data_IF_620338853869
#
_entry.id   IF_620338853869
#
_cell.length_a   1.000
_cell.length_b   1.000
_cell.length_c   1.000
_cell.angle_alpha   90.00
_cell.angle_beta   90.00
_cell.angle_gamma   90.00
#
_symmetry.space_group_name_H-M   'P 1'
#
loop_
_entity.id
_entity.type
_entity.pdbx_description
1 polymer ?
#
# COMPACT_ATOMS: atom_id res chain seq x y z
N UNK A 1 17.72 -12.38 -19.79
CA UNK A 1 16.67 -11.98 -19.25
C UNK A 1 16.61 -10.20 -20.12
N UNK A 2 16.97 -9.28 -19.92
CA UNK A 2 17.14 -8.27 -20.79
C UNK A 2 16.93 -8.35 -22.21
N UNK A 3 17.52 -8.92 -22.52
CA UNK A 3 16.93 -9.27 -24.28
C UNK A 3 15.67 -9.78 -24.71
N UNK A 4 15.11 -10.05 -23.54
CA UNK A 4 13.43 -10.09 -23.56
C UNK A 4 12.81 -9.37 -23.48
N UNK A 5 13.01 -7.97 -22.96
CA UNK A 5 12.65 -6.58 -23.42
C UNK A 5 12.46 -6.13 -24.94
N UNK A 6 13.95 -5.99 -25.08
CA UNK A 6 14.66 -5.52 -26.48
C UNK A 6 13.58 -5.76 -27.42
N UNK A 7 13.51 -6.80 -27.33
CA UNK A 7 13.25 -7.69 -28.52
C UNK A 7 11.60 -7.22 -28.64
N UNK A 8 10.44 -7.28 -27.93
CA UNK A 8 9.37 -7.21 -27.78
C UNK A 8 8.99 -6.42 -27.33
N UNK A 9 8.93 -5.31 -27.86
CA UNK A 9 8.87 -3.64 -27.42
C UNK A 9 7.55 -3.52 -27.46
N UNK A 10 6.55 -3.65 -28.08
CA UNK A 10 5.14 -3.75 -27.57
C UNK A 10 4.21 -4.92 -27.40
N UNK A 11 4.69 -6.16 -27.41
CA UNK A 11 4.06 -7.27 -27.15
C UNK A 11 4.16 -8.10 -25.63
N UNK A 12 3.06 -7.87 -24.56
CA UNK A 12 3.48 -8.56 -23.64
C UNK A 12 4.15 -9.63 -23.79
N UNK A 13 5.23 -10.09 -22.91
CA UNK A 13 5.97 -11.31 -22.82
C UNK A 13 5.07 -12.05 -21.83
N UNK A 14 5.33 -13.33 -22.72
CA UNK A 14 4.72 -14.83 -21.84
C UNK A 14 5.59 -14.88 -20.85
N UNK A 15 6.92 -14.67 -20.63
CA UNK A 15 7.98 -14.80 -19.68
C UNK A 15 7.66 -13.87 -18.34
N UNK A 16 7.19 -12.31 -18.87
CA UNK A 16 7.18 -11.60 -18.02
C UNK A 16 5.63 -11.68 -17.08
N UNK A 17 4.57 -11.72 -17.96
CA UNK A 17 3.25 -12.73 -17.29
C UNK A 17 3.39 -13.49 -16.63
N UNK A 18 4.28 -14.50 -16.56
CA UNK A 18 4.40 -15.68 -15.91
C UNK A 18 5.59 -15.48 -14.66
N UNK A 19 6.73 -14.56 -14.61
CA UNK A 19 7.09 -14.06 -13.49
C UNK A 19 5.74 -13.21 -12.54
N UNK A 20 4.89 -12.23 -13.36
CA UNK A 20 3.91 -11.76 -12.64
C UNK A 20 2.99 -13.20 -12.26
N UNK A 21 2.55 -14.07 -12.67
CA UNK A 21 1.80 -14.74 -12.16
C UNK A 21 2.64 -15.33 -10.79
N UNK A 22 3.87 -15.95 -10.86
CA UNK A 22 4.44 -16.56 -10.04
C UNK A 22 4.64 -15.37 -8.97
N UNK A 23 4.88 -14.43 -8.97
CA UNK A 23 4.97 -13.55 -8.01
C UNK A 23 3.99 -13.33 -7.04
N UNK A 24 3.03 -13.09 -8.08
CA UNK A 24 1.74 -12.80 -7.24
C UNK A 24 1.19 -14.57 -6.31
N UNK A 25 1.96 -15.60 -6.95
CA UNK A 25 1.50 -17.15 -5.93
C UNK A 25 2.37 -17.18 -4.84
N UNK A 26 3.69 -16.09 -4.91
CA UNK A 26 4.37 -16.21 -3.95
C UNK A 26 4.08 -15.57 -3.03
N UNK A 27 3.18 -14.27 -3.16
CA UNK A 27 2.69 -13.91 -2.13
C UNK A 27 1.73 -14.47 -1.26
N UNK A 28 1.47 -15.42 -1.37
CA UNK A 28 0.22 -16.15 -0.79
C UNK A 28 0.90 -16.88 -0.06
N UNK A 29 2.58 -17.59 -0.31
CA UNK A 29 3.00 -18.58 0.60
C UNK A 29 3.62 -18.07 1.48
N UNK A 30 3.05 -18.62 2.98
CA UNK A 30 3.16 -17.82 4.45
C UNK A 30 4.85 -18.32 4.36
N UNK A 31 5.65 -18.65 3.72
CA UNK A 31 7.11 -18.71 3.99
C UNK A 31 8.06 -17.56 2.96
N UNK A 32 7.24 -17.18 2.32
CA UNK A 32 8.26 -16.36 1.34
C UNK A 32 7.28 -14.89 1.73
N UNK A 33 6.50 -15.06 1.76
CA UNK A 33 5.21 -13.69 1.68
C UNK A 33 5.91 -12.52 3.30
N UNK A 34 7.24 -12.93 4.09
CA UNK A 34 7.89 -12.05 4.97
C UNK A 34 8.72 -11.80 4.65
N UNK A 35 9.33 -12.14 3.58
CA UNK A 35 10.59 -11.58 2.98
C UNK A 35 10.49 -10.90 1.87
N UNK A 36 9.20 -11.26 1.12
CA UNK A 36 9.06 -9.91 0.27
C UNK A 36 8.57 -9.14 0.67
N UNK A 37 7.47 -8.54 1.14
CA UNK A 37 7.32 -7.58 2.48
C UNK A 37 8.24 -6.70 2.41
N UNK A 38 9.46 -7.67 3.70
CA UNK A 38 10.30 -6.71 4.16
C UNK A 38 11.26 -6.20 2.89
N UNK A 39 11.34 -6.80 1.62
CA UNK A 39 12.17 -5.90 0.77
C UNK A 39 11.36 -5.47 -0.06
N UNK A 40 10.18 -5.43 0.15
CA UNK A 40 9.53 -4.47 -1.08
C UNK A 40 9.30 -3.16 0.24
N UNK A 41 9.36 -2.84 1.49
CA UNK A 41 9.72 -1.87 2.61
C UNK A 41 10.76 -1.44 2.54
N UNK A 42 11.76 -2.05 2.21
CA UNK A 42 13.18 -2.17 2.32
C UNK A 42 13.16 -0.88 1.19
N UNK A 43 12.88 -1.33 0.20
CA UNK A 43 12.87 -0.61 -1.35
C UNK A 43 12.08 0.78 -1.11
N UNK A 44 10.95 1.22 -0.65
CA UNK A 44 10.29 2.17 -0.44
C UNK A 44 11.34 2.95 -0.24
N UNK A 45 11.61 2.53 1.23
CA UNK A 45 12.54 4.01 2.41
C UNK A 45 14.14 3.74 1.50
N UNK A 46 14.06 3.38 0.60
CA UNK A 46 15.87 3.83 -0.41
C UNK A 46 15.18 4.93 -0.97
N UNK A 47 13.79 4.35 -1.63
CA UNK A 47 13.48 5.59 -2.93
C UNK A 47 12.66 7.13 -2.04
N UNK A 48 12.09 6.59 -0.81
CA UNK A 48 11.65 7.61 -0.28
C UNK A 48 11.92 7.57 1.30
N UNK A 49 13.02 7.88 2.28
CA UNK A 49 13.47 7.96 3.42
C UNK A 49 12.17 8.64 4.04
N UNK A 50 11.66 7.82 4.67
CA UNK A 50 10.38 8.22 5.78
C UNK A 50 10.54 7.07 6.93
N UNK A 51 10.32 7.75 7.97
CA UNK A 51 10.07 7.42 9.52
C UNK A 51 9.39 6.47 9.71
N UNK A 52 8.14 6.29 9.30
CA UNK A 52 7.13 4.60 9.30
C UNK A 52 6.41 4.64 8.21
N UNK A 53 6.50 3.23 7.57
CA UNK A 53 5.83 2.40 6.85
C UNK A 53 4.97 2.12 7.30
N UNK A 54 3.65 1.75 6.82
CA UNK A 54 3.10 0.46 7.25
C UNK A 54 2.70 -0.25 5.63
N UNK A 55 2.25 -1.42 6.18
CA UNK A 55 1.34 -1.26 4.70
C UNK A 55 0.43 -2.99 5.44
N UNK A 56 -0.72 -2.70 4.52
CA UNK A 56 -2.16 -3.15 4.48
C UNK A 56 -2.25 -3.81 4.08
N UNK A 57 -2.49 -5.33 4.34
CA UNK A 57 -3.28 -6.26 2.52
C UNK A 57 -4.63 -6.69 3.09
N UNK A 58 -5.56 -6.82 2.02
CA UNK A 58 -6.50 -6.58 1.91
C UNK A 58 -6.58 -8.59 2.35
N UNK A 59 -7.42 -9.32 3.18
CA UNK A 59 -7.61 -10.80 3.79
C UNK A 59 -9.11 -10.71 2.74
N UNK A 60 -9.11 -11.56 1.74
CA UNK A 60 -10.33 -11.83 1.34
C UNK A 60 -11.39 -12.48 1.96
N UNK A 61 -10.54 -13.84 2.49
CA UNK A 61 -11.54 -14.39 3.97
C UNK A 61 -12.39 -13.45 4.79
N UNK A 62 -11.80 -12.07 5.39
CA UNK A 62 -12.71 -11.26 6.25
C UNK A 62 -13.19 -10.00 5.70
N UNK A 63 -12.58 -9.34 4.54
CA UNK A 63 -12.69 -8.27 3.75
C UNK A 63 -12.01 -7.06 4.78
N UNK A 64 -10.93 -7.55 5.52
CA UNK A 64 -10.19 -6.69 5.87
C UNK A 64 -9.22 -6.47 5.66
N UNK A 65 -8.54 -4.92 5.89
CA UNK A 65 -7.35 -4.34 4.98
C UNK A 65 -6.23 -4.76 7.16
N UNK A 66 -5.23 -6.13 7.06
CA UNK A 66 -4.67 -6.22 7.96
C UNK A 66 -3.25 -5.60 7.87
N UNK A 67 -2.49 -5.26 8.95
CA UNK A 67 -0.93 -4.86 8.65
C UNK A 67 -0.09 -5.78 8.87
N UNK A 68 0.96 -5.46 7.99
CA UNK A 68 1.77 -7.05 7.86
C UNK A 68 3.01 -6.61 7.90
N UNK A 69 3.08 -5.49 9.23
CA UNK A 69 4.52 -5.39 9.64
C UNK A 69 4.51 -4.94 10.83
N UNK A 70 5.64 -5.31 11.71
CA UNK A 70 5.43 -5.59 12.67
C UNK A 70 4.72 -5.84 14.17
N UNK A 71 4.73 -5.71 15.32
CA UNK A 71 3.83 -5.83 16.00
C UNK A 71 2.36 -4.99 16.53
N UNK A 72 1.96 -4.29 14.80
CA UNK A 72 0.69 -3.97 15.11
C UNK A 72 -0.44 -4.84 15.31
N UNK A 73 -1.33 -4.46 16.45
CA UNK A 73 -2.40 -5.05 16.88
C UNK A 73 -3.82 -5.40 15.54
N UNK A 74 -4.49 -6.45 15.32
CA UNK A 74 -5.60 -6.98 14.72
C UNK A 74 -6.68 -4.89 14.83
N UNK A 75 -6.47 -4.50 15.43
CA UNK A 75 -7.61 -3.76 16.18
C UNK A 75 -6.99 -2.51 15.10
N UNK A 76 -6.07 -2.52 14.61
CA UNK A 76 -5.75 -1.57 13.60
C UNK A 76 -5.62 -1.68 12.36
N UNK A 77 -6.61 -2.92 12.16
CA UNK A 77 -7.20 -3.48 10.79
C UNK A 77 -8.24 -2.25 10.29
N UNK A 78 -8.48 -2.10 8.74
CA UNK A 78 -9.24 -1.42 8.16
C UNK A 78 -10.75 -2.53 7.54
N UNK A 79 -12.26 -1.75 7.39
CA UNK A 79 -12.17 -2.65 6.47
C UNK A 79 -12.61 -2.44 5.26
N UNK A 80 -13.28 -2.77 4.59
CA UNK A 80 -13.28 -2.63 3.10
C UNK A 80 -14.19 -1.74 2.96
N UNK A 81 -15.16 -1.47 4.09
CA UNK A 81 -16.68 -0.89 3.58
C UNK A 81 -16.04 0.97 4.47
N UNK A 82 -14.59 0.42 4.78
CA UNK A 82 -14.64 2.18 5.97
C UNK A 82 -14.63 3.11 4.66
N UNK A 83 -14.56 4.31 5.02
CA UNK A 83 -14.64 5.31 4.22
C UNK A 83 -13.69 6.05 3.19
N UNK A 84 -12.27 5.56 4.46
CA UNK A 84 -10.94 5.83 3.18
C UNK A 84 -10.41 4.69 2.38
N UNK A 85 -11.21 3.14 2.44
CA UNK A 85 -10.94 2.49 1.44
C UNK A 85 -12.20 2.38 0.06
N UNK A 86 -13.19 2.72 0.78
CA UNK A 86 -13.77 3.84 -0.63
C UNK A 86 -13.28 5.06 -1.16
N UNK A 87 -13.04 5.81 -0.51
CA UNK A 87 -12.30 6.74 -1.24
C UNK A 87 -10.75 6.64 -1.87
N UNK A 88 -10.40 5.74 -1.75
CA UNK A 88 -8.38 5.72 -2.25
C UNK A 88 -9.45 4.87 -3.75
N UNK A 89 -10.34 3.89 -3.44
CA UNK A 89 -10.91 2.91 -4.64
C UNK A 89 -11.43 4.11 -5.70
N UNK A 90 -12.66 4.97 -4.95
CA UNK A 90 -12.96 6.09 -6.17
C UNK A 90 -12.05 7.16 -6.62
N UNK A 91 -11.19 7.71 -5.95
CA UNK A 91 -10.39 8.31 -6.64
C UNK A 91 -8.95 8.20 -7.54
N UNK A 92 -8.81 6.71 -7.39
CA UNK A 92 -7.62 6.45 -7.64
C UNK A 92 -5.98 6.49 -7.66
N UNK A 93 -6.09 7.53 -6.50
CA UNK A 93 -5.02 8.28 -6.44
C UNK A 93 -4.51 8.72 -4.62
N UNK A 94 -3.12 8.73 -4.82
CA UNK A 94 -2.35 8.80 -3.26
C UNK A 94 -3.20 9.79 -2.50
N UNK A 95 -3.42 9.84 -1.50
CA UNK A 95 -4.13 10.72 -0.31
C UNK A 95 -3.19 11.50 0.81
N UNK A 96 -2.81 12.81 0.55
CA UNK A 96 -1.73 13.21 1.29
C UNK A 96 -2.66 14.35 2.27
N UNK A 97 -2.61 14.00 3.36
CA UNK A 97 -3.32 14.44 4.29
C UNK A 97 -3.20 15.63 4.63
N UNK A 98 -2.34 16.46 4.79
CA UNK A 98 -2.08 17.64 4.80
C UNK A 98 -2.30 18.75 4.11
N UNK A 99 -2.29 18.10 3.07
CA UNK A 99 -2.86 18.71 1.56
C UNK A 99 -4.88 18.83 1.52
N UNK A 100 -5.23 17.75 2.38
CA UNK A 100 -6.66 17.58 2.24
C UNK A 100 -7.13 17.40 3.67
N UNK A 101 -7.03 18.83 4.10
CA UNK A 101 -7.80 19.08 5.73
C UNK A 101 -9.34 18.78 6.05
N UNK A 102 -10.24 19.08 4.88
CA UNK A 102 -11.65 18.47 4.87
C UNK A 102 -11.47 16.78 4.79
N UNK A 103 -10.47 16.35 4.43
CA UNK A 103 -11.53 14.92 4.19
C UNK A 103 -11.35 14.34 5.67
N UNK A 104 -10.67 14.67 6.96
CA UNK A 104 -10.87 13.86 8.07
C UNK A 104 -12.28 14.00 8.39
N UNK A 105 -13.05 15.23 8.03
CA UNK A 105 -14.06 15.56 8.20
C UNK A 105 -15.46 14.08 7.60
N UNK A 106 -14.74 13.54 6.55
CA UNK A 106 -15.42 12.39 5.74
C UNK A 106 -15.34 11.56 6.26
N UNK A 107 -14.20 11.18 7.65
CA UNK A 107 -13.56 9.82 7.80
C UNK A 107 -14.35 10.03 9.28
N UNK A 108 -15.06 8.68 9.64
CA UNK A 108 -15.46 8.30 10.88
C UNK A 108 -14.48 8.74 12.34
N UNK A 109 -14.96 9.20 13.37
CA UNK A 109 -13.99 8.93 14.36
C UNK A 109 -12.88 7.93 14.85
N UNK A 110 -13.44 7.13 14.50
CA UNK A 110 -12.69 5.42 14.56
C UNK A 110 -11.23 5.55 13.39
N UNK A 111 -11.71 6.10 12.25
CA UNK A 111 -10.70 5.96 11.18
C UNK A 111 -9.57 7.12 11.54
N UNK A 112 -10.02 8.21 11.91
CA UNK A 112 -9.06 9.08 12.68
C UNK A 112 -7.87 8.78 13.10
N UNK A 113 -8.81 8.19 14.23
CA UNK A 113 -7.88 7.61 15.43
C UNK A 113 -7.09 6.74 15.20
N UNK A 114 -7.03 5.68 14.74
CA UNK A 114 -6.27 4.73 13.73
C UNK A 114 -5.25 5.31 12.34
N UNK A 115 -5.42 6.39 11.84
CA UNK A 115 -4.66 7.42 10.93
C UNK A 115 -3.20 7.63 11.99
N UNK A 116 -4.31 8.97 13.69
CA UNK A 116 -3.64 9.42 14.24
C UNK A 116 -2.65 8.21 14.44
N UNK A 117 -2.98 7.16 15.34
CA UNK A 117 -2.23 5.97 16.09
C UNK A 117 -0.72 5.20 14.98
N UNK A 118 -1.43 5.50 13.49
CA UNK A 118 -0.63 5.04 12.96
C UNK A 118 0.54 6.11 12.27
N UNK A 119 0.70 7.16 12.58
CA UNK A 119 1.13 8.70 12.38
C UNK A 119 1.15 9.14 10.49
N UNK A 120 0.14 8.08 9.86
CA UNK A 120 0.17 8.68 8.73
C UNK A 120 -0.36 9.74 8.07
N UNK A 121 0.62 10.36 7.32
CA UNK A 121 0.72 11.54 5.94
C UNK A 121 0.42 11.73 4.86
N UNK A 122 0.84 10.17 4.37
CA UNK A 122 0.81 10.11 2.62
C UNK A 122 -0.05 8.75 2.65
N UNK A 123 -1.36 8.30 2.04
CA UNK A 123 -2.10 6.75 1.88
C UNK A 123 -1.48 6.93 0.48
N UNK A 124 -1.37 5.54 0.03
CA UNK A 124 -0.90 5.12 -1.17
C UNK A 124 -1.99 3.43 -1.78
N UNK A 125 -3.03 3.74 -2.45
CA UNK A 125 -3.43 2.57 -2.65
C UNK A 125 -2.78 1.49 -3.51
N UNK A 126 -2.90 0.19 -3.03
CA UNK A 126 -2.30 -0.76 -4.07
C UNK A 126 -3.59 -1.15 -5.02
N UNK A 127 -3.52 -1.19 -6.04
CA UNK A 127 -4.75 -1.60 -6.88
C UNK A 127 -4.44 -2.59 -7.85
N UNK A 128 -5.14 -3.87 -7.99
CA UNK A 128 -4.92 -4.92 -8.65
C UNK A 128 -6.35 -5.02 -9.25
N UNK A 129 -6.30 -5.08 -10.49
CA UNK A 129 -7.15 -5.76 -11.76
C UNK A 129 -9.08 -4.80 -10.61
N UNK A 130 -8.75 -3.56 -10.87
CA UNK A 130 -9.81 -2.60 -10.56
C UNK A 130 -10.12 -2.80 -8.58
N UNK A 131 -9.18 -3.58 -7.79
CA UNK A 131 -9.80 -3.51 -6.57
C UNK A 131 -8.81 -3.00 -5.73
N UNK A 132 -8.96 -2.32 -4.95
CA UNK A 132 -7.62 -1.72 -3.47
C UNK A 132 -7.71 -2.94 -3.29
N UNK A 133 -6.39 -3.74 -3.19
CA UNK A 133 -5.97 -5.02 -2.63
C UNK A 133 -4.62 -4.61 -1.37
N UNK A 134 -4.21 -3.59 -1.12
CA UNK A 134 -3.36 -3.12 -0.23
C UNK A 134 -3.49 -1.85 -0.02
N UNK A 135 -2.61 -0.84 0.72
CA UNK A 135 -2.66 0.26 1.12
C UNK A 135 -1.59 0.18 2.03
N UNK A 136 -0.36 1.21 1.31
CA UNK A 136 0.93 1.84 1.94
C UNK A 136 0.97 3.00 2.87
N UNK A 137 1.11 3.18 3.97
CA UNK A 137 0.88 4.59 4.57
C UNK A 137 2.33 5.10 5.28
N UNK A 138 2.76 6.18 4.61
CA UNK A 138 3.94 6.45 5.45
C UNK A 138 3.27 7.96 6.07
N UNK A 139 4.72 7.66 6.96
CA UNK A 139 5.07 8.53 7.71
C UNK A 139 5.94 10.15 7.03
N UNK A 140 5.94 10.63 8.53
CA UNK A 140 7.10 11.54 8.01
C UNK A 140 8.06 11.57 7.14
N UNK A 141 8.69 12.37 6.43
CA UNK A 141 9.87 12.34 5.74
C UNK A 141 11.06 12.38 6.81
N UNK A 142 12.08 11.61 6.35
CA UNK A 142 13.15 11.70 7.46
C UNK A 142 13.75 13.43 7.95
N UNK A 143 13.82 13.99 6.62
CA UNK A 143 14.65 15.11 6.36
C UNK A 143 13.67 16.22 6.87
N UNK A 144 12.35 15.76 7.30
CA UNK A 144 11.26 16.75 7.55
C UNK A 144 10.85 17.86 6.48
N UNK A 145 10.76 17.38 5.27
CA UNK A 145 10.13 18.00 3.90
C UNK A 145 8.76 17.84 4.17
N UNK A 146 8.26 18.44 3.28
CA UNK A 146 7.11 17.89 3.18
C UNK A 146 6.61 17.05 1.93
N UNK A 147 5.77 16.04 1.85
CA UNK A 147 5.29 15.25 0.69
C UNK A 147 4.62 16.59 -0.50
N UNK A 148 5.07 16.25 -1.80
CA UNK A 148 4.93 17.17 -2.82
C UNK A 148 3.95 16.30 -3.78
N UNK A 149 2.59 16.76 -4.02
CA UNK A 149 2.28 16.00 -5.31
C UNK A 149 3.25 16.53 -6.60
N UNK A 150 3.58 15.20 -7.21
CA UNK A 150 3.66 15.32 -8.90
C UNK A 150 2.54 14.94 -9.88
#
# INVERSE_FOLDING_TARGET
>A
MLSLFKRHTNTPQPELSKMLSEFNRSLMLIADKSLLINNFISKIRQICPVEIIHLFLLDENTGKYKPQDGPLSSSLSFNGKDKLISWLFVNERSLLLSQNPDIADYFTAEEREKLGQLQAELIYPLKVMNKVSGVIMLGKKTDRTDFTEN
#
